data_IF_294076551722
#
_entry.id   IF_294076551722
#
_cell.length_a   1.000
_cell.length_b   1.000
_cell.length_c   1.000
_cell.angle_alpha   90.00
_cell.angle_beta   90.00
_cell.angle_gamma   90.00
#
_symmetry.space_group_name_H-M   'P 1'
#
loop_
_entity.id
_entity.type
_entity.pdbx_description
1 polymer ?
#
# COMPACT_ATOMS: atom_id res chain seq x y z
N UNK A 1 32.75 -0.66 54.95
CA UNK A 1 31.35 -0.95 54.52
C UNK A 1 30.74 -0.45 52.86
N UNK A 2 30.36 -1.65 52.34
CA UNK A 2 30.09 -1.12 50.95
C UNK A 2 28.61 -0.72 50.79
N UNK A 3 28.34 0.46 50.12
CA UNK A 3 27.72 1.31 49.30
C UNK A 3 26.43 0.59 48.93
N UNK A 4 25.48 0.57 49.31
CA UNK A 4 24.21 -0.11 48.94
C UNK A 4 23.48 0.74 47.65
N UNK A 5 23.97 0.86 46.53
CA UNK A 5 23.51 1.39 45.61
C UNK A 5 21.91 0.85 45.38
N UNK A 6 20.67 1.73 45.50
CA UNK A 6 19.10 1.04 45.72
C UNK A 6 18.99 0.94 43.82
N UNK A 7 18.42 0.16 42.94
CA UNK A 7 18.53 0.44 41.73
C UNK A 7 17.07 0.22 41.71
N UNK A 8 16.16 1.23 42.05
CA UNK A 8 14.82 1.14 41.65
C UNK A 8 14.64 0.30 40.51
N UNK A 9 13.94 -1.15 40.51
CA UNK A 9 13.14 -1.82 39.64
C UNK A 9 11.88 -0.98 39.51
N UNK A 10 11.20 -0.81 38.08
CA UNK A 10 10.13 -0.15 37.40
C UNK A 10 8.99 -0.96 38.01
N UNK A 11 8.30 -1.09 38.82
CA UNK A 11 6.70 -2.14 39.14
C UNK A 11 6.20 -2.23 38.34
N UNK A 12 5.86 -3.66 37.98
CA UNK A 12 5.47 -4.55 37.09
C UNK A 12 3.70 -3.75 36.42
N UNK A 13 3.16 -2.63 37.32
CA UNK A 13 2.26 -1.97 36.94
C UNK A 13 2.22 -1.13 36.20
N UNK A 14 3.65 -0.11 36.02
CA UNK A 14 4.04 1.03 35.54
C UNK A 14 4.47 0.29 33.93
N UNK A 15 5.12 -0.83 33.98
CA UNK A 15 5.51 -1.46 33.21
C UNK A 15 4.03 -1.93 31.88
N UNK A 16 3.43 -2.47 32.59
CA UNK A 16 2.05 -3.00 31.71
C UNK A 16 0.84 -1.18 31.21
N UNK A 17 1.54 0.14 31.91
CA UNK A 17 0.56 0.94 31.48
C UNK A 17 1.27 1.58 30.58
N UNK A 18 2.57 1.55 30.65
CA UNK A 18 3.57 1.84 29.53
C UNK A 18 3.48 1.04 28.04
N UNK A 19 3.00 -0.20 27.92
CA UNK A 19 2.74 -1.06 26.97
C UNK A 19 1.76 -0.66 26.63
N UNK A 20 0.76 -0.41 27.06
CA UNK A 20 -1.17 -0.06 26.66
C UNK A 20 -0.50 1.28 26.01
N UNK A 21 -0.08 2.55 26.62
CA UNK A 21 0.13 3.60 25.67
C UNK A 21 0.97 3.57 24.79
N UNK A 22 1.71 2.74 24.20
CA UNK A 22 2.57 3.10 23.20
C UNK A 22 1.72 1.69 22.00
N UNK A 23 0.96 1.23 22.88
CA UNK A 23 -0.09 -0.10 21.27
C UNK A 23 -1.03 1.09 20.64
N UNK A 24 -1.95 1.74 22.37
CA UNK A 24 -2.68 2.63 21.44
C UNK A 24 -2.22 3.95 20.79
N UNK A 25 -0.96 4.48 20.66
CA UNK A 25 -0.21 5.06 19.92
C UNK A 25 0.03 4.59 18.42
N UNK A 26 0.25 3.69 18.30
CA UNK A 26 0.32 2.83 17.33
C UNK A 26 -0.86 2.86 16.41
N UNK A 27 -1.84 2.05 17.25
CA UNK A 27 -3.38 1.98 16.24
C UNK A 27 -4.06 3.58 16.34
N UNK A 28 -3.45 4.56 16.97
CA UNK A 28 -4.18 5.56 16.00
C UNK A 28 -3.25 6.09 15.20
N UNK A 29 -1.90 6.46 14.75
CA UNK A 29 -1.59 6.50 13.73
C UNK A 29 -1.92 5.63 12.77
N UNK A 30 -1.88 4.35 12.81
CA UNK A 30 -2.62 3.63 11.82
C UNK A 30 -4.01 3.97 11.39
N UNK A 31 -4.97 4.10 11.95
CA UNK A 31 -6.35 4.52 12.07
C UNK A 31 -5.99 6.67 11.26
N UNK A 32 -4.81 7.06 11.68
CA UNK A 32 -4.90 8.38 11.05
C UNK A 32 -4.88 8.02 9.23
N UNK A 33 -3.80 6.89 8.80
CA UNK A 33 -3.20 7.03 8.00
C UNK A 33 -4.27 6.41 6.91
N UNK A 34 -5.09 5.37 7.85
CA UNK A 34 -6.26 5.15 6.86
C UNK A 34 -7.75 6.33 6.60
N UNK A 35 -7.76 6.68 7.93
CA UNK A 35 -8.48 8.32 7.44
C UNK A 35 -8.02 9.64 6.51
N UNK A 36 -6.76 9.22 6.28
CA UNK A 36 -6.29 10.03 5.17
C UNK A 36 -6.07 9.84 3.78
N UNK A 37 -6.35 8.50 3.74
CA UNK A 37 -6.34 7.97 2.55
C UNK A 37 -8.35 7.72 2.39
N UNK A 38 -9.03 7.22 3.46
CA UNK A 38 -10.24 7.59 2.79
C UNK A 38 -10.41 9.18 2.32
N UNK A 39 -10.00 10.23 3.12
CA UNK A 39 -10.13 11.61 2.69
C UNK A 39 -9.59 11.72 1.08
N UNK A 40 -8.50 11.45 0.79
CA UNK A 40 -8.11 11.64 -0.20
C UNK A 40 -9.48 11.17 -1.48
N UNK A 41 -9.48 9.69 -1.22
CA UNK A 41 -9.91 8.83 -2.13
C UNK A 41 -11.75 10.02 -2.65
N UNK A 42 -12.44 10.60 -1.44
CA UNK A 42 -13.34 11.12 -0.89
C UNK A 42 -13.45 12.64 -1.98
N UNK A 43 -11.74 13.20 -2.46
CA UNK A 43 -11.71 14.49 -2.73
C UNK A 43 -11.07 14.26 -4.27
N UNK A 44 -11.58 12.99 -5.02
CA UNK A 44 -11.88 12.66 -6.05
C UNK A 44 -12.69 12.36 -6.80
N UNK A 45 -13.37 11.81 -5.97
CA UNK A 45 -15.36 11.72 -6.04
C UNK A 45 -15.90 12.90 -6.49
N UNK A 46 -16.66 13.04 -8.06
CA UNK A 46 -17.37 13.97 -8.18
C UNK A 46 -18.77 13.98 -6.72
N UNK A 47 -18.52 15.00 -6.11
CA UNK A 47 -19.78 15.41 -5.19
C UNK A 47 -19.77 16.60 -5.22
N UNK A 48 -21.07 16.99 -4.50
CA UNK A 48 -20.96 18.08 -4.35
C UNK A 48 -20.37 19.01 -3.10
N UNK A 49 -19.74 20.14 -3.56
CA UNK A 49 -18.77 20.56 -2.30
C UNK A 49 -19.02 21.13 -1.25
N UNK A 50 -20.59 20.86 -0.84
CA UNK A 50 -21.17 21.62 0.41
C UNK A 50 -21.77 20.25 1.44
N UNK A 51 -21.68 18.76 0.56
CA UNK A 51 -21.95 17.90 1.33
C UNK A 51 -20.73 16.92 2.21
N UNK A 52 -20.96 16.96 3.38
CA UNK A 52 -20.04 16.65 4.31
C UNK A 52 -20.37 14.67 4.07
N UNK A 53 -19.49 14.10 3.50
CA UNK A 53 -19.39 12.63 3.13
C UNK A 53 -18.68 11.98 4.28
N UNK A 54 -19.73 11.02 4.46
CA UNK A 54 -18.97 9.54 5.29
C UNK A 54 -18.29 8.64 4.76
N UNK A 55 -17.84 7.98 5.44
CA UNK A 55 -16.58 7.14 4.94
C UNK A 55 -17.34 5.95 3.72
N UNK A 56 -18.12 5.47 4.24
CA UNK A 56 -19.37 4.08 3.63
C UNK A 56 -19.50 5.31 2.31
N UNK A 57 -20.04 6.59 2.39
CA UNK A 57 -20.49 7.31 1.42
C UNK A 57 -19.37 7.19 0.43
N UNK A 58 -18.13 7.73 0.60
CA UNK A 58 -16.87 7.78 0.10
C UNK A 58 -16.91 6.22 -1.00
N UNK A 59 -16.76 5.45 -0.03
CA UNK A 59 -16.64 4.28 -0.55
C UNK A 59 -17.36 3.62 -1.96
N UNK A 60 -18.65 3.99 -1.31
CA UNK A 60 -19.77 3.22 -2.41
C UNK A 60 -19.45 4.14 -3.62
N UNK A 61 -19.45 5.69 -3.50
CA UNK A 61 -19.63 6.57 -4.63
C UNK A 61 -17.75 5.85 -5.32
N UNK A 62 -17.39 5.98 -4.77
CA UNK A 62 -15.38 5.64 -5.30
C UNK A 62 -15.85 4.42 -6.13
N UNK A 63 -16.36 3.30 -5.68
CA UNK A 63 -16.92 2.07 -6.50
C UNK A 63 -17.44 2.70 -8.03
N UNK A 64 -18.75 3.40 -8.05
CA UNK A 64 -19.43 3.38 -9.03
C UNK A 64 -18.94 4.28 -9.92
N UNK A 65 -17.86 5.15 -9.40
CA UNK A 65 -17.21 6.47 -10.46
C UNK A 65 -16.18 5.42 -11.21
N UNK A 66 -15.31 4.67 -10.39
CA UNK A 66 -14.30 3.46 -10.86
C UNK A 66 -14.82 2.72 -12.16
N UNK A 67 -16.41 2.03 -11.91
CA UNK A 67 -17.07 1.38 -12.33
C UNK A 67 -17.15 2.06 -13.54
N UNK A 68 -17.90 3.36 -13.95
CA UNK A 68 -18.27 4.51 -15.13
C UNK A 68 -16.64 4.60 -15.78
N UNK A 69 -16.17 4.86 -15.28
CA UNK A 69 -14.96 5.46 -15.76
C UNK A 69 -14.18 3.95 -16.45
N UNK A 70 -14.11 2.88 -16.13
CA UNK A 70 -13.92 2.19 -17.05
C UNK A 70 -14.90 1.05 -17.91
N UNK A 71 -15.87 1.77 -17.71
CA UNK A 71 -16.92 1.57 -19.28
C UNK A 71 -16.60 2.91 -20.12
N UNK A 72 -16.68 3.97 -19.76
CA UNK A 72 -16.36 5.07 -20.80
C UNK A 72 -14.93 4.69 -21.13
N UNK A 73 -13.67 4.80 -20.77
CA UNK A 73 -12.54 3.85 -21.06
C UNK A 73 -12.68 2.75 -22.36
N UNK A 74 -13.18 1.51 -21.94
CA UNK A 74 -13.57 0.53 -22.98
C UNK A 74 -14.11 1.49 -24.16
N UNK A 75 -15.57 2.22 -23.99
CA UNK A 75 -16.04 2.58 -25.10
C UNK A 75 -15.26 3.49 -25.72
N UNK A 76 -14.05 4.41 -25.73
CA UNK A 76 -12.95 4.66 -25.80
C UNK A 76 -12.33 4.27 -26.78
N UNK A 77 -12.15 3.48 -26.63
CA UNK A 77 -11.26 2.09 -27.18
C UNK A 77 -11.70 1.65 -28.31
N UNK A 78 -13.12 1.18 -28.03
CA UNK A 78 -14.14 0.56 -28.97
C UNK A 78 -14.29 1.65 -30.59
N UNK A 79 -14.26 2.89 -29.76
CA UNK A 79 -15.06 3.98 -30.69
C UNK A 79 -13.58 4.88 -31.11
N UNK A 80 -12.36 4.92 -31.05
CA UNK A 80 -11.02 5.56 -31.05
C UNK A 80 -10.41 4.54 -32.46
N UNK A 81 -11.39 3.65 -33.07
CA UNK A 81 -10.53 2.74 -34.00
C UNK A 81 -11.91 3.72 -35.05
N UNK A 82 -12.74 4.13 -35.07
CA UNK A 82 -13.56 4.76 -36.37
C UNK A 82 -13.31 6.34 -35.98
N UNK A 83 -12.22 7.00 -35.31
CA UNK A 83 -11.87 8.76 -36.03
C UNK A 83 -10.80 8.39 -36.57
N UNK A 84 -9.83 7.83 -36.37
CA UNK A 84 -8.88 7.57 -37.26
C UNK A 84 -8.97 6.89 -38.59
N UNK A 85 -9.61 6.24 -38.77
CA UNK A 85 -9.65 5.68 -40.82
C UNK A 85 -10.80 6.86 -41.27
N UNK A 86 -11.72 7.68 -40.93
CA UNK A 86 -12.36 8.16 -42.00
C UNK A 86 -11.46 9.70 -43.08
N UNK A 87 -10.05 9.53 -42.21
CA UNK A 87 -8.73 10.73 -42.81
C UNK A 87 -7.91 9.55 -43.87
N UNK A 88 -8.43 8.50 -44.17
CA UNK A 88 -7.45 7.66 -44.84
C UNK A 88 -8.20 7.61 -46.61
N UNK A 89 -9.46 7.63 -46.13
CA UNK A 89 -10.10 7.31 -47.78
C UNK A 89 -10.39 8.51 -48.66
N UNK A 90 -9.48 9.65 -48.59
CA UNK A 90 -9.39 10.48 -49.68
C UNK A 90 -7.80 10.86 -49.76
N UNK A 91 -7.23 9.75 -50.53
CA UNK A 91 -6.55 10.43 -51.53
C UNK A 91 -5.67 9.15 -52.24
N UNK A 92 -5.28 8.96 -52.91
CA UNK A 92 -4.92 7.83 -53.90
C UNK A 92 -3.17 7.59 -54.12
N UNK A 93 -2.72 5.87 -54.38
CA UNK A 93 -1.60 6.02 -55.17
C UNK A 93 -0.27 6.36 -53.91
N UNK A 94 0.74 5.14 -53.81
CA UNK A 94 1.80 5.24 -54.13
C UNK A 94 2.67 5.19 -52.66
N UNK A 95 3.70 4.20 -52.30
CA UNK A 95 4.83 3.92 -51.85
C UNK A 95 4.81 4.11 -49.99
N UNK A 96 5.14 2.48 -50.23
CA UNK A 96 5.46 1.98 -48.52
C UNK A 96 6.29 2.43 -48.10
N UNK A 97 6.66 2.31 -46.22
CA UNK A 97 7.25 1.97 -45.48
C UNK A 97 7.30 2.50 -44.21
N UNK A 98 6.44 1.04 -43.35
CA UNK A 98 6.71 1.53 -41.69
C UNK A 98 8.35 1.34 -41.15
N UNK A 99 8.09 2.38 -40.61
CA UNK A 99 9.47 2.04 -39.24
C UNK A 99 8.74 1.30 -38.73
N UNK A 100 9.30 0.05 -38.26
CA UNK A 100 9.14 -0.31 -36.62
C UNK A 100 10.04 0.34 -35.94
N UNK A 101 9.36 0.40 -34.79
CA UNK A 101 9.30 1.31 -33.93
C UNK A 101 9.86 0.08 -32.59
N UNK A 102 11.01 -0.28 -32.45
CA UNK A 102 11.67 -1.34 -32.08
C UNK A 102 12.18 -0.61 -30.64
N UNK A 103 11.15 0.03 -29.34
CA UNK A 103 11.68 -0.06 -27.95
C UNK A 103 12.30 -0.74 -27.10
N UNK A 104 13.52 -0.71 -27.43
CA UNK A 104 14.59 -1.44 -26.25
C UNK A 104 14.43 -0.79 -24.57
N UNK A 105 14.33 -1.99 -24.23
CA UNK A 105 13.86 -2.13 -22.54
C UNK A 105 15.37 -1.75 -22.44
N UNK A 106 15.95 -0.56 -21.33
CA UNK A 106 17.22 -0.46 -21.04
C UNK A 106 16.84 -0.89 -19.38
N UNK A 107 17.21 -2.33 -18.82
CA UNK A 107 17.23 -2.79 -17.39
C UNK A 107 18.02 -1.73 -16.62
N UNK A 108 18.04 -1.00 -16.07
CA UNK A 108 19.13 -0.08 -14.58
C UNK A 108 18.58 -1.15 -13.88
N UNK A 109 19.43 -1.72 -13.36
CA UNK A 109 19.58 -2.26 -12.16
C UNK A 109 20.32 -1.11 -11.21
N UNK A 110 19.38 -0.75 -10.22
CA UNK A 110 20.42 0.02 -9.35
C UNK A 110 20.58 -0.70 -7.55
N UNK A 111 21.18 -1.01 -7.65
CA UNK A 111 21.44 -1.83 -6.11
C UNK A 111 21.90 -0.93 -5.29
N UNK A 112 21.54 0.01 -4.61
CA UNK A 112 21.72 0.19 -3.25
C UNK A 112 21.08 0.46 -1.75
N UNK A 113 21.41 -0.17 -0.95
CA UNK A 113 21.47 0.08 0.27
C UNK A 113 20.12 -0.88 1.35
N UNK A 114 19.79 -1.87 1.57
CA UNK A 114 19.59 -2.86 2.66
C UNK A 114 19.95 -2.00 3.77
N UNK A 115 18.57 -1.86 4.35
CA UNK A 115 18.85 -1.08 5.65
C UNK A 115 19.26 -2.37 6.63
N UNK A 116 20.28 -2.89 7.30
CA UNK A 116 20.62 -3.31 7.97
C UNK A 116 20.00 -4.63 9.29
N UNK A 117 20.54 -6.10 8.53
CA UNK A 117 20.12 -6.99 9.27
C UNK A 117 20.53 -6.80 10.52
N UNK A 118 19.36 -6.75 11.82
CA UNK A 118 19.28 -7.35 13.31
C UNK A 118 19.58 -8.51 13.63
N UNK A 119 20.29 -8.74 14.11
CA UNK A 119 20.43 -10.06 14.15
C UNK A 119 19.60 -10.58 15.26
N UNK A 120 19.31 -11.84 14.93
CA UNK A 120 17.74 -12.91 15.12
C UNK A 120 18.22 -12.99 16.62
N UNK A 121 18.24 -13.07 17.63
CA UNK A 121 18.02 -13.95 18.67
C UNK A 121 17.93 -15.17 18.68
N UNK A 122 19.34 -15.94 18.91
CA UNK A 122 18.72 -17.37 18.58
C UNK A 122 18.18 -17.80 19.81
N UNK A 123 17.11 -18.30 19.35
CA UNK A 123 16.41 -19.52 20.20
C UNK A 123 16.90 -20.85 20.53
N UNK A 124 18.06 -20.76 21.18
CA UNK A 124 18.84 -21.86 21.67
C UNK A 124 18.27 -22.30 23.46
N UNK A 125 16.76 -22.99 22.98
CA UNK A 125 16.37 -24.38 23.90
C UNK A 125 15.21 -24.89 23.03
N UNK A 126 15.16 -25.94 22.18
CA UNK A 126 14.64 -27.10 21.99
C UNK A 126 15.41 -28.59 22.19
N UNK A 127 15.36 -29.12 22.81
CA UNK A 127 15.61 -30.84 23.58
C UNK A 127 16.58 -30.87 24.39
N UNK A 128 16.78 -31.00 25.81
CA UNK A 128 17.32 -31.94 26.70
C UNK A 128 15.56 -33.14 27.18
N UNK A 129 15.52 -34.51 26.59
CA UNK A 129 15.54 -35.67 27.26
C UNK A 129 15.39 -35.16 28.79
N UNK A 130 14.42 -35.92 29.35
CA UNK A 130 14.47 -37.36 29.69
C UNK A 130 13.07 -38.22 29.72
N UNK A 131 13.16 -39.23 28.78
CA UNK A 131 12.46 -40.42 29.07
C UNK A 131 12.48 -40.73 30.75
N UNK A 132 11.19 -40.60 31.43
CA UNK A 132 11.16 -41.54 32.59
C UNK A 132 9.70 -42.12 32.62
N UNK A 133 9.87 -43.19 32.35
CA UNK A 133 8.86 -44.80 32.29
C UNK A 133 8.59 -44.21 34.15
N UNK A 134 7.08 -44.28 34.31
CA UNK A 134 6.53 -45.23 35.27
C UNK A 134 5.30 -45.29 35.34
N UNK A 135 4.92 -46.98 35.12
CA UNK A 135 4.10 -47.31 35.82
C UNK A 135 2.57 -46.98 36.31
#
# INVERSE_FOLDING_TARGET
MPEMTENETPTKKQHRKKNRETHNAVERHRKKKINAGINRIGELIPCSPALKQSKNMILDQAFKYITELKRQNDELLLNGGNNEQEIATALPDGSAMSPLLTIANSSASDSSKQSSNRPAHNISHILGHDCSSAV
#
